data_IF_752149710552
#
_entry.id   IF_752149710552
#
_cell.length_a   1.000
_cell.length_b   1.000
_cell.length_c   1.000
_cell.angle_alpha   90.00
_cell.angle_beta   90.00
_cell.angle_gamma   90.00
#
_symmetry.space_group_name_H-M   'P 1'
#
loop_
_entity.id
_entity.type
_entity.pdbx_description
1 polymer ?
#
# COMPACT_ATOMS: atom_id res chain seq x y z
N UNK A 1 -12.65 62.26 -3.22
CA UNK A 1 -10.87 62.16 -3.86
C UNK A 1 -10.70 60.77 -4.57
N UNK A 2 -10.90 60.74 -5.79
CA UNK A 2 -10.30 60.20 -7.02
C UNK A 2 -9.26 59.62 -6.51
N UNK A 3 -8.46 58.03 -7.02
CA UNK A 3 -7.49 57.42 -7.75
C UNK A 3 -7.58 56.19 -7.70
N UNK A 4 -7.75 55.49 -9.05
CA UNK A 4 -7.10 53.96 -9.77
C UNK A 4 -6.22 53.72 -9.70
N UNK A 5 -6.03 52.34 -9.01
CA UNK A 5 -4.63 51.81 -9.69
C UNK A 5 -5.19 50.24 -10.51
N UNK A 6 -4.67 50.80 -12.21
CA UNK A 6 -4.48 49.94 -13.08
C UNK A 6 -2.75 49.53 -12.80
N UNK A 7 -2.40 47.91 -12.97
CA UNK A 7 -1.54 47.61 -13.65
C UNK A 7 -1.40 46.99 -14.78
N UNK A 8 -0.42 47.50 -15.81
CA UNK A 8 -0.13 46.72 -17.04
C UNK A 8 0.52 45.87 -17.16
N UNK A 9 0.24 44.44 -18.35
CA UNK A 9 1.24 43.69 -18.73
C UNK A 9 2.37 44.31 -19.20
N UNK A 10 3.27 43.56 -19.56
CA UNK A 10 4.47 43.97 -20.01
C UNK A 10 4.78 42.88 -21.28
N UNK A 11 4.96 43.68 -22.03
CA UNK A 11 5.38 42.45 -23.97
C UNK A 11 7.01 43.03 -24.12
N UNK A 12 7.42 42.08 -24.47
CA UNK A 12 8.95 42.18 -24.84
C UNK A 12 9.36 41.53 -26.01
N UNK A 13 9.28 42.43 -27.23
CA UNK A 13 9.83 41.81 -28.61
C UNK A 13 10.86 42.24 -28.51
N UNK A 14 11.71 41.35 -29.02
CA UNK A 14 13.28 41.17 -29.49
C UNK A 14 13.26 41.26 -30.96
N UNK A 15 13.87 42.35 -30.84
CA UNK A 15 14.12 42.04 -33.49
C UNK A 15 15.12 41.36 -33.42
N UNK A 16 15.33 40.90 -34.58
CA UNK A 16 16.39 40.67 -35.24
C UNK A 16 17.77 41.78 -35.76
N UNK A 17 18.97 41.22 -36.09
CA UNK A 17 19.48 41.71 -37.20
C UNK A 17 20.04 41.05 -38.34
N UNK A 18 20.37 41.72 -39.45
CA UNK A 18 20.93 42.00 -40.83
C UNK A 18 22.07 42.05 -41.07
N UNK A 19 23.03 41.46 -41.66
CA UNK A 19 23.74 41.78 -42.48
C UNK A 19 24.63 40.53 -43.06
N UNK A 20 24.54 40.44 -44.60
CA UNK A 20 25.27 40.86 -46.08
C UNK A 20 26.49 40.29 -46.46
N UNK A 21 26.54 40.03 -47.49
CA UNK A 21 27.85 40.19 -48.43
C UNK A 21 27.47 38.92 -49.78
N UNK A 22 27.22 39.34 -51.29
CA UNK A 22 27.50 40.69 -52.00
C UNK A 22 28.34 40.31 -53.00
N UNK A 23 27.89 40.76 -54.29
CA UNK A 23 28.96 40.39 -55.19
C UNK A 23 28.03 39.82 -56.74
N UNK A 24 28.24 40.02 -58.25
CA UNK A 24 28.05 41.68 -58.28
C UNK A 24 27.90 41.25 -60.26
N UNK A 25 27.35 42.29 -60.92
CA UNK A 25 27.76 42.67 -62.30
C UNK A 25 26.50 43.19 -63.23
N UNK A 26 26.03 44.34 -63.24
CA UNK A 26 26.80 45.70 -63.73
C UNK A 26 25.92 45.86 -65.09
N UNK A 27 25.11 45.81 -65.72
CA UNK A 27 24.61 46.31 -66.82
C UNK A 27 24.68 48.04 -67.67
N UNK A 28 26.13 47.46 -68.76
CA UNK A 28 26.29 48.83 -69.70
C UNK A 28 24.95 49.05 -70.86
N UNK A 29 24.83 50.03 -70.74
CA UNK A 29 23.87 50.82 -71.82
C UNK A 29 25.47 50.61 -73.28
N UNK A 30 24.83 50.47 -74.72
CA UNK A 30 25.72 50.56 -75.98
C UNK A 30 24.55 50.33 -77.21
N UNK A 31 24.43 51.20 -77.98
CA UNK A 31 23.44 51.22 -79.03
C UNK A 31 23.81 50.56 -80.30
N UNK A 32 22.81 50.44 -81.34
CA UNK A 32 22.47 50.55 -83.13
C UNK A 32 24.13 49.40 -83.45
N UNK A 33 23.65 48.47 -84.15
CA UNK A 33 24.18 47.72 -84.98
C UNK A 33 23.69 46.67 -85.32
N UNK A 34 23.17 46.19 -86.86
CA UNK A 34 23.03 44.83 -87.38
C UNK A 34 24.01 43.68 -86.97
N UNK A 35 22.76 42.42 -87.55
CA UNK A 35 23.35 41.18 -87.57
C UNK A 35 24.36 40.43 -87.25
N UNK A 36 23.00 39.05 -86.33
CA UNK A 36 24.04 37.83 -87.14
C UNK A 36 23.12 36.52 -85.56
N UNK A 37 22.90 35.69 -86.07
CA UNK A 37 22.03 34.96 -84.76
C UNK A 37 23.64 33.48 -84.25
N UNK A 38 24.05 33.36 -83.18
CA UNK A 38 24.72 32.49 -82.62
C UNK A 38 24.36 31.57 -81.52
N UNK A 39 24.40 30.78 -82.23
CA UNK A 39 24.02 29.45 -81.13
C UNK A 39 23.99 29.26 -79.88
N UNK A 40 23.34 29.35 -79.12
CA UNK A 40 23.52 29.51 -77.83
C UNK A 40 23.66 27.74 -76.99
N UNK A 41 24.65 27.48 -76.33
CA UNK A 41 24.79 25.43 -76.44
C UNK A 41 23.80 25.44 -75.12
N UNK A 42 22.84 24.77 -74.97
CA UNK A 42 21.91 24.27 -74.15
C UNK A 42 22.56 23.76 -73.11
N UNK A 43 23.40 24.33 -72.12
CA UNK A 43 23.23 23.51 -70.80
C UNK A 43 22.23 23.05 -70.07
N UNK A 44 22.04 21.22 -69.87
CA UNK A 44 21.31 21.10 -69.58
C UNK A 44 21.75 21.20 -67.89
N UNK A 45 21.03 21.71 -67.00
CA UNK A 45 21.10 21.53 -65.73
C UNK A 45 20.32 20.40 -65.37
N UNK A 46 20.94 19.28 -64.96
CA UNK A 46 20.29 17.31 -64.45
C UNK A 46 19.72 18.35 -63.01
N UNK A 47 18.63 17.57 -62.89
CA UNK A 47 17.64 18.29 -61.23
C UNK A 47 18.38 17.93 -60.14
N UNK A 48 18.94 18.95 -59.56
CA UNK A 48 19.62 18.97 -57.93
C UNK A 48 18.30 18.62 -57.05
N UNK A 49 17.18 18.69 -57.51
CA UNK A 49 16.51 18.73 -56.49
C UNK A 49 15.86 17.57 -55.60
N UNK A 50 15.98 16.50 -56.52
CA UNK A 50 15.25 15.48 -56.36
C UNK A 50 16.44 14.56 -55.22
N UNK A 51 17.97 14.65 -55.39
CA UNK A 51 18.59 14.58 -54.12
C UNK A 51 18.75 14.62 -53.09
N UNK A 52 18.30 15.92 -53.26
CA UNK A 52 18.35 16.46 -51.58
C UNK A 52 16.93 16.71 -50.34
N UNK A 53 15.60 16.00 -51.55
CA UNK A 53 14.38 16.07 -50.99
C UNK A 53 14.32 14.70 -50.94
N UNK A 54 15.16 13.67 -51.30
CA UNK A 54 15.32 12.01 -50.72
C UNK A 54 15.98 12.45 -49.49
N UNK A 55 17.64 12.79 -49.04
CA UNK A 55 18.32 13.36 -48.22
C UNK A 55 17.64 13.71 -47.19
N UNK A 56 16.66 14.64 -47.04
CA UNK A 56 15.56 15.30 -46.04
C UNK A 56 14.97 14.25 -45.55
N UNK A 57 14.03 13.32 -46.67
CA UNK A 57 13.10 12.34 -46.17
C UNK A 57 14.11 11.47 -45.36
N UNK A 58 15.11 11.30 -45.64
CA UNK A 58 15.92 10.03 -45.14
C UNK A 58 15.81 9.91 -43.80
N UNK A 59 16.90 11.74 -43.56
CA UNK A 59 17.12 12.55 -42.31
C UNK A 59 16.02 12.41 -41.37
N UNK A 60 14.49 12.55 -41.96
CA UNK A 60 13.50 12.99 -41.27
C UNK A 60 13.07 11.49 -40.70
N UNK A 61 12.62 10.26 -41.52
CA UNK A 61 12.41 9.27 -41.21
C UNK A 61 13.21 8.59 -40.28
N UNK A 62 14.76 8.49 -40.37
CA UNK A 62 15.66 8.17 -39.02
C UNK A 62 14.83 8.41 -37.95
N UNK A 63 15.13 10.20 -38.17
CA UNK A 63 14.80 10.49 -36.46
C UNK A 63 13.41 10.68 -36.21
N UNK A 64 12.26 10.02 -37.00
CA UNK A 64 11.42 9.43 -36.40
C UNK A 64 11.25 8.62 -35.55
N UNK A 65 12.02 7.60 -36.43
CA UNK A 65 12.29 6.24 -35.67
C UNK A 65 13.18 6.05 -34.86
N UNK A 66 14.15 6.84 -34.55
CA UNK A 66 15.08 6.80 -33.32
C UNK A 66 14.20 7.74 -32.02
N UNK A 67 13.25 8.65 -32.23
CA UNK A 67 12.25 9.15 -31.26
C UNK A 67 11.35 7.96 -30.49
N UNK A 68 10.72 7.00 -31.97
CA UNK A 68 9.69 6.16 -31.56
C UNK A 68 10.42 5.11 -30.47
N UNK A 69 11.59 4.87 -30.69
CA UNK A 69 12.87 4.34 -30.16
C UNK A 69 13.05 4.24 -28.80
N UNK A 70 13.63 5.66 -28.75
CA UNK A 70 13.44 5.93 -27.47
C UNK A 70 11.98 6.46 -26.65
N UNK A 71 11.36 6.38 -27.39
CA UNK A 71 9.49 6.64 -26.16
C UNK A 71 9.50 4.69 -26.20
N UNK A 72 9.21 3.97 -26.59
CA UNK A 72 8.88 2.52 -26.28
C UNK A 72 10.25 2.03 -25.44
N UNK A 73 11.51 2.86 -25.37
CA UNK A 73 12.39 2.29 -24.25
C UNK A 73 12.19 2.69 -22.93
N UNK A 74 12.02 4.09 -23.13
CA UNK A 74 11.13 5.14 -21.70
C UNK A 74 9.64 4.09 -21.35
N UNK A 75 8.96 4.05 -22.19
CA UNK A 75 7.55 3.39 -21.66
C UNK A 75 7.80 2.27 -21.03
N UNK A 76 8.73 1.37 -21.38
CA UNK A 76 9.35 -0.32 -21.06
C UNK A 76 9.87 -0.05 -19.30
N UNK A 77 10.63 1.30 -19.59
CA UNK A 77 11.28 1.55 -18.25
C UNK A 77 10.30 1.74 -17.30
N UNK A 78 9.46 2.08 -17.67
CA UNK A 78 8.08 3.28 -16.61
C UNK A 78 7.06 2.22 -15.94
N UNK A 79 6.89 0.96 -17.48
CA UNK A 79 6.13 -0.16 -17.05
C UNK A 79 7.18 -1.16 -15.79
N UNK A 80 8.26 -1.05 -16.29
CA UNK A 80 9.39 -2.01 -15.30
C UNK A 80 9.06 -1.25 -13.92
N UNK A 81 9.36 -0.01 -13.60
CA UNK A 81 10.04 1.09 -12.42
C UNK A 81 8.21 0.40 -11.76
N UNK A 82 7.37 0.71 -12.10
CA UNK A 82 6.03 0.21 -11.85
C UNK A 82 5.97 -0.78 -11.05
N UNK A 83 6.28 -1.84 -12.30
CA UNK A 83 6.21 -3.03 -11.66
C UNK A 83 6.71 -3.71 -10.68
N UNK A 84 8.30 -3.42 -10.51
CA UNK A 84 9.22 -3.12 -9.36
C UNK A 84 8.74 -2.73 -7.95
N UNK A 85 8.11 -1.42 -8.39
CA UNK A 85 7.64 -0.76 -7.12
C UNK A 85 5.92 -1.04 -6.28
N UNK A 86 5.43 -2.08 -7.52
CA UNK A 86 3.80 -3.18 -6.79
C UNK A 86 4.71 -4.23 -6.09
N UNK A 87 5.72 -4.63 -6.73
CA UNK A 87 6.31 -6.10 -6.34
C UNK A 87 6.94 -5.07 -4.57
N UNK A 88 7.75 -4.44 -4.43
CA UNK A 88 8.21 -3.69 -3.74
C UNK A 88 7.21 -3.25 -2.27
N UNK A 89 5.86 -2.67 -2.40
CA UNK A 89 4.97 -2.10 -1.77
C UNK A 89 4.08 -3.92 -1.19
N UNK A 90 4.83 -4.58 0.16
CA UNK A 90 4.38 -5.68 0.74
C UNK A 90 2.67 -4.79 1.15
N UNK A 91 1.87 -5.31 -0.25
CA UNK A 91 0.61 -4.90 -0.10
C UNK A 91 -0.03 -4.91 1.05
N UNK A 92 -0.23 -3.70 1.53
CA UNK A 92 -1.47 -3.65 2.78
C UNK A 92 -2.29 -3.72 1.92
N UNK A 93 -3.32 -4.49 2.52
CA UNK A 93 -4.31 -4.81 1.84
C UNK A 93 -5.15 -3.46 2.07
N UNK A 94 -6.26 -3.33 0.58
CA UNK A 94 -6.89 -1.97 0.93
C UNK A 94 -7.62 -2.23 2.44
N UNK A 95 -7.04 -1.38 2.94
CA UNK A 95 -7.98 -1.37 4.55
C UNK A 95 -9.67 -0.96 4.43
N UNK A 96 -10.64 -1.72 3.68
CA UNK A 96 -11.28 -1.67 3.53
C UNK A 96 -12.30 -1.57 4.71
N UNK A 97 -11.85 -2.03 6.16
CA UNK A 97 -12.13 -1.98 7.31
C UNK A 97 -11.04 -0.98 8.20
N UNK A 98 -11.69 0.46 8.87
CA UNK A 98 -10.83 1.10 9.89
C UNK A 98 -10.52 0.23 10.62
N UNK A 99 -8.94 0.16 11.36
CA UNK A 99 -9.04 -0.39 12.92
C UNK A 99 -9.64 0.26 14.29
N UNK A 100 -10.28 -0.49 15.29
CA UNK A 100 -10.48 0.45 16.08
C UNK A 100 -10.17 -0.23 17.48
N UNK A 101 -9.27 0.25 17.90
CA UNK A 101 -8.94 0.06 19.49
C UNK A 101 -9.81 0.34 20.45
N UNK A 102 -10.13 -0.21 21.10
CA UNK A 102 -10.60 0.10 23.00
C UNK A 102 -9.04 0.07 23.24
N UNK A 103 -8.83 0.65 24.19
CA UNK A 103 -7.61 0.73 24.65
C UNK A 103 -7.79 0.27 26.27
N UNK A 104 -7.10 -0.31 27.30
CA UNK A 104 -7.34 -0.69 28.44
C UNK A 104 -7.89 0.07 29.81
N UNK A 105 -7.73 1.55 29.76
CA UNK A 105 -7.75 2.59 30.51
C UNK A 105 -9.61 2.66 30.38
N UNK A 106 -10.33 2.15 28.84
CA UNK A 106 -11.27 2.40 28.87
C UNK A 106 -12.28 1.25 29.45
N UNK A 107 -11.51 0.08 29.86
CA UNK A 107 -12.87 -1.04 30.40
C UNK A 107 -12.24 -1.36 31.41
N UNK A 108 -10.84 -1.12 31.99
CA UNK A 108 -10.37 -1.57 33.75
C UNK A 108 -9.68 -0.17 34.25
N UNK A 109 -9.89 0.16 35.29
CA UNK A 109 -9.75 1.28 35.99
C UNK A 109 -8.50 1.04 36.59
N UNK A 110 -7.82 -0.19 36.66
CA UNK A 110 -7.16 -0.55 37.93
C UNK A 110 -5.82 -0.18 36.95
N UNK A 111 -4.29 0.13 37.78
CA UNK A 111 -3.53 0.80 37.06
C UNK A 111 -2.65 -0.39 36.54
N UNK A 112 -1.93 -0.33 35.39
CA UNK A 112 -1.11 -1.26 34.91
C UNK A 112 -0.30 -1.34 35.58
N UNK A 113 0.29 -0.41 36.64
CA UNK A 113 1.56 -1.07 37.18
C UNK A 113 1.13 -2.06 38.84
N UNK A 114 -0.02 -2.06 38.57
CA UNK A 114 -0.57 -4.07 39.65
C UNK A 114 0.16 -4.58 38.95
N UNK A 115 0.22 -4.97 37.45
CA UNK A 115 0.62 -6.48 36.87
C UNK A 115 1.84 -6.32 36.13
N UNK A 116 3.08 -6.54 36.60
CA UNK A 116 4.22 -7.10 36.71
C UNK A 116 3.84 -7.92 35.22
N UNK A 117 3.50 -7.73 33.88
CA UNK A 117 3.62 -8.45 32.94
C UNK A 117 4.68 -8.54 32.74
N UNK A 118 5.06 -9.54 32.38
CA UNK A 118 6.59 -9.87 31.78
C UNK A 118 6.53 -9.46 29.73
N UNK A 119 7.58 -8.86 29.51
CA UNK A 119 7.66 -8.35 28.22
C UNK A 119 7.28 -9.12 27.18
N UNK A 120 7.04 -8.76 26.07
CA UNK A 120 7.00 -9.68 24.99
C UNK A 120 8.12 -8.88 23.99
N UNK A 121 8.94 -9.89 23.33
CA UNK A 121 10.40 -9.25 22.71
C UNK A 121 9.74 -8.89 21.51
N UNK A 122 9.45 -7.77 20.99
CA UNK A 122 8.90 -6.85 19.66
C UNK A 122 8.91 -7.48 18.87
N UNK A 123 10.41 -7.27 18.22
CA UNK A 123 11.45 -7.98 17.39
C UNK A 123 10.89 -9.44 17.00
N UNK A 124 10.44 -10.46 18.00
CA UNK A 124 11.08 -11.74 17.69
C UNK A 124 9.44 -11.86 17.31
N UNK A 125 8.21 -11.13 17.65
CA UNK A 125 6.61 -11.86 17.43
C UNK A 125 6.70 -12.76 15.71
N UNK A 126 6.15 -13.72 15.89
CA UNK A 126 6.35 -13.95 14.23
C UNK A 126 4.95 -15.52 14.54
N UNK A 127 4.38 -15.25 15.91
CA UNK A 127 3.14 -16.47 15.70
C UNK A 127 2.12 -15.12 16.12
N UNK A 128 0.74 -15.79 15.82
CA UNK A 128 -0.59 -15.39 16.21
C UNK A 128 -1.16 -16.67 15.90
N UNK A 129 -1.79 -16.85 17.64
CA UNK A 129 -2.86 -17.24 17.72
C UNK A 129 -4.57 -17.36 17.96
N UNK A 130 -5.31 -17.50 17.14
CA UNK A 130 -6.57 -17.23 17.34
C UNK A 130 -7.66 -18.19 17.92
N UNK A 131 -8.19 -18.11 18.84
CA UNK A 131 -9.32 -18.91 19.76
C UNK A 131 -10.36 -18.12 19.62
N UNK A 132 -11.75 -18.46 20.08
CA UNK A 132 -12.71 -18.35 20.59
C UNK A 132 -12.98 -18.13 22.28
N UNK A 133 -13.48 -17.32 22.93
CA UNK A 133 -13.56 -17.29 24.08
C UNK A 133 -14.16 -18.32 25.08
N UNK A 134 -15.32 -18.98 24.62
CA UNK A 134 -16.22 -19.74 24.62
C UNK A 134 -17.26 -18.81 25.56
N UNK A 135 -17.41 -17.34 25.64
CA UNK A 135 -18.25 -16.81 26.12
C UNK A 135 -19.43 -16.30 25.42
N UNK A 136 -20.57 -15.72 26.42
CA UNK A 136 -21.48 -15.29 25.63
C UNK A 136 -21.14 -14.25 24.37
N UNK A 137 -21.99 -14.04 23.25
CA UNK A 137 -21.22 -12.86 22.79
C UNK A 137 -21.70 -11.56 22.90
N UNK A 138 -21.42 -11.08 22.38
CA UNK A 138 -21.97 -9.04 22.58
C UNK A 138 -21.50 -8.37 21.00
N UNK A 139 -22.39 -7.57 21.13
CA UNK A 139 -22.88 -6.86 19.71
C UNK A 139 -23.05 -5.28 19.52
N UNK A 140 -22.66 -4.91 20.82
CA UNK A 140 -22.44 -3.20 21.06
C UNK A 140 -21.35 -2.67 21.82
N UNK A 141 -20.70 -1.56 22.22
CA UNK A 141 -19.54 -1.76 22.42
C UNK A 141 -19.31 -1.76 24.17
N UNK A 142 -20.99 -1.27 24.89
CA UNK A 142 -21.16 -1.43 26.14
C UNK A 142 -20.82 -2.56 26.75
N UNK A 143 -21.77 -3.68 26.06
CA UNK A 143 -21.63 -5.05 26.31
C UNK A 143 -20.83 -5.68 26.09
N UNK A 144 -20.16 -5.19 25.02
CA UNK A 144 -18.86 -5.79 24.95
C UNK A 144 -17.36 -5.34 25.64
N UNK A 145 -17.59 -4.25 26.50
CA UNK A 145 -16.49 -3.79 27.59
C UNK A 145 -16.65 -4.64 28.98
N UNK A 146 -18.32 -5.04 29.17
CA UNK A 146 -19.09 -5.43 30.84
C UNK A 146 -18.09 -6.82 29.81
N UNK A 147 -18.32 -8.09 28.92
CA UNK A 147 -17.80 -8.53 29.09
C UNK A 147 -16.70 -9.07 28.99
N UNK A 148 -15.53 -7.99 28.45
CA UNK A 148 -13.93 -7.59 28.85
C UNK A 148 -13.79 -7.85 30.16
N UNK A 149 -14.90 -6.90 30.86
CA UNK A 149 -15.06 -6.98 32.38
C UNK A 149 -15.14 -8.25 33.12
N UNK A 150 -15.55 -8.59 32.53
CA UNK A 150 -15.92 -10.30 33.11
C UNK A 150 -14.78 -11.11 33.02
N UNK A 151 -14.57 -11.71 31.59
CA UNK A 151 -13.53 -12.19 31.33
C UNK A 151 -12.59 -11.92 32.43
N UNK A 152 -11.88 -10.93 32.98
CA UNK A 152 -10.80 -10.05 33.22
C UNK A 152 -11.33 -10.64 34.92
N UNK A 153 -12.52 -10.58 35.24
CA UNK A 153 -12.55 -10.91 36.98
C UNK A 153 -12.54 -12.55 36.95
N UNK A 154 -12.99 -12.82 36.08
CA UNK A 154 -12.40 -14.69 36.08
C UNK A 154 -11.52 -14.93 35.80
N UNK A 155 -10.58 -14.86 35.10
CA UNK A 155 -8.72 -14.99 35.65
C UNK A 155 -8.44 -14.52 36.98
N UNK A 156 -9.08 -12.81 37.44
CA UNK A 156 -8.71 -13.08 38.98
C UNK A 156 -8.95 -13.87 39.17
N UNK A 157 -10.19 -14.60 39.28
CA UNK A 157 -10.74 -15.32 40.11
C UNK A 157 -10.29 -16.60 40.64
N UNK A 158 -9.76 -16.55 38.93
CA UNK A 158 -9.23 -18.24 39.16
C UNK A 158 -7.69 -18.26 39.91
N UNK A 159 -6.96 -17.60 39.32
CA UNK A 159 -5.42 -17.44 39.83
C UNK A 159 -4.80 -16.42 40.02
N UNK A 160 -5.47 -15.15 39.95
CA UNK A 160 -5.65 -13.68 40.36
C UNK A 160 -4.59 -13.18 39.36
N UNK A 161 -4.93 -13.63 38.28
CA UNK A 161 -3.78 -13.16 36.74
C UNK A 161 -5.08 -12.47 35.89
N UNK A 162 -4.18 -11.30 35.02
CA UNK A 162 -4.53 -10.49 33.97
C UNK A 162 -5.24 -11.82 33.16
N UNK A 163 -6.07 -10.88 32.28
CA UNK A 163 -6.93 -11.67 31.32
C UNK A 163 -6.03 -11.93 30.60
N UNK A 164 -5.72 -13.78 29.54
CA UNK A 164 -4.67 -14.22 29.19
C UNK A 164 -4.69 -13.59 27.80
N UNK A 165 -5.50 -13.19 26.84
CA UNK A 165 -5.44 -12.77 25.72
C UNK A 165 -4.70 -11.21 25.54
N UNK A 166 -3.52 -11.46 24.59
CA UNK A 166 -3.42 -9.63 23.69
C UNK A 166 -4.22 -8.73 23.42
N UNK A 167 -5.11 -9.78 22.86
CA UNK A 167 -6.06 -8.69 22.59
C UNK A 167 -7.59 -9.47 22.13
N UNK A 168 -8.82 -8.67 22.09
CA UNK A 168 -10.08 -9.78 22.09
C UNK A 168 -10.84 -8.95 21.19
N UNK A 169 -11.58 -9.62 20.34
CA UNK A 169 -12.59 -9.01 19.25
C UNK A 169 -13.98 -9.25 19.45
N UNK A 170 -14.54 -7.91 19.24
CA UNK A 170 -15.95 -8.12 20.19
C UNK A 170 -16.94 -7.96 18.24
N UNK A 171 -18.16 -9.09 18.84
CA UNK A 171 -19.18 -8.73 17.82
C UNK A 171 -19.65 -7.63 17.22
N UNK A 172 -19.43 -6.57 18.02
CA UNK A 172 -19.15 -4.69 17.49
C UNK A 172 -18.31 -4.46 16.39
N UNK A 173 -17.57 -5.37 15.97
CA UNK A 173 -16.06 -4.80 15.28
C UNK A 173 -15.30 -4.14 15.69
N UNK A 174 -14.85 -4.37 17.05
CA UNK A 174 -13.82 -3.31 17.46
C UNK A 174 -12.98 -4.57 18.39
N UNK A 175 -11.65 -3.93 18.18
CA UNK A 175 -10.61 -4.52 19.22
C UNK A 175 -9.90 -4.18 20.53
N UNK A 176 -10.58 -4.76 21.48
CA UNK A 176 -10.30 -4.61 23.18
C UNK A 176 -8.85 -5.48 23.18
N UNK A 177 -8.22 -3.86 24.00
CA UNK A 177 -6.72 -4.31 24.54
C UNK A 177 -7.07 -5.52 25.60
N UNK A 178 -6.14 -6.33 25.64
CA UNK A 178 -5.99 -7.21 26.48
C UNK A 178 -4.84 -7.03 27.43
N UNK A 179 -3.75 -7.65 27.27
CA UNK A 179 -1.77 -7.64 27.74
C UNK A 179 -1.42 -6.72 26.34
N UNK A 180 -2.29 -6.57 25.06
CA UNK A 180 -1.63 -5.68 24.35
C UNK A 180 -0.11 -6.55 23.27
N UNK A 181 0.40 -4.97 22.69
CA UNK A 181 1.25 -5.90 21.90
C UNK A 181 3.22 -5.89 22.76
N UNK A 182 2.99 -5.34 24.39
CA UNK A 182 4.14 -5.69 24.84
C UNK A 182 4.18 -6.05 26.04
N UNK A 183 3.14 -7.37 25.73
CA UNK A 183 3.66 -8.22 27.08
C UNK A 183 3.01 -9.58 26.52
N UNK A 184 3.59 -10.88 27.18
CA UNK A 184 3.45 -12.23 26.62
C UNK A 184 1.87 -12.65 26.97
N UNK A 185 1.36 -13.33 26.78
CA UNK A 185 -0.01 -13.52 26.84
C UNK A 185 0.24 -14.84 28.16
N UNK A 186 -0.99 -15.14 28.32
CA UNK A 186 -1.42 -15.43 29.83
C UNK A 186 -1.62 -16.80 30.01
N UNK A 187 -1.61 -17.54 28.86
CA UNK A 187 -2.30 -18.87 28.57
C UNK A 187 -0.58 -20.09 28.78
N UNK A 188 -0.88 -20.61 29.97
CA UNK A 188 0.31 -21.67 30.26
C UNK A 188 0.89 -22.68 29.56
N UNK A 189 -0.19 -23.22 29.00
CA UNK A 189 -0.58 -24.49 27.54
C UNK A 189 -0.13 -23.47 26.71
N UNK A 190 -0.54 -22.84 26.06
CA UNK A 190 0.00 -22.56 24.76
C UNK A 190 1.96 -22.25 24.64
N UNK A 191 2.28 -22.75 23.28
CA UNK A 191 3.23 -22.89 23.12
C UNK A 191 3.75 -20.63 22.44
N UNK A 192 4.90 -20.93 22.80
CA UNK A 192 5.46 -19.50 21.91
C UNK A 192 5.62 -17.89 22.88
N UNK A 193 5.67 -18.45 24.55
CA UNK A 193 5.07 -17.05 25.20
C UNK A 193 5.80 -16.00 24.69
N UNK A 194 7.54 -16.14 24.28
CA UNK A 194 8.05 -14.91 24.05
C UNK A 194 7.96 -14.50 22.58
N UNK A 195 7.08 -14.85 21.67
CA UNK A 195 7.34 -14.43 20.53
C UNK A 195 5.91 -15.03 19.21
N UNK A 196 4.40 -14.70 20.32
CA UNK A 196 2.95 -15.30 20.09
C UNK A 196 1.92 -13.96 20.71
N UNK A 197 0.93 -13.61 19.65
CA UNK A 197 0.28 -12.89 20.00
C UNK A 197 -1.12 -13.97 20.10
N UNK A 198 -1.89 -13.73 21.08
CA UNK A 198 -2.86 -14.68 21.79
C UNK A 198 -4.46 -13.48 20.98
N UNK A 199 -5.18 -13.91 20.25
CA UNK A 199 -6.46 -12.86 20.00
C UNK A 199 -7.63 -14.13 20.15
N UNK A 200 -8.42 -13.32 21.13
CA UNK A 200 -9.65 -14.32 21.59
C UNK A 200 -11.05 -13.56 20.96
N UNK A 201 -11.43 -14.16 20.05
CA UNK A 201 -12.93 -13.83 19.40
C UNK A 201 -14.12 -14.07 20.22
N UNK A 202 -14.28 -13.09 20.35
CA UNK A 202 -15.45 -12.88 21.84
C UNK A 202 -16.57 -13.58 21.21
N UNK A 203 -17.13 -14.81 22.12
CA UNK A 203 -18.33 -15.81 21.71
C UNK A 203 -18.16 -17.11 21.85
N UNK A 204 -18.66 -18.04 21.43
CA UNK A 204 -18.68 -19.56 20.93
C UNK A 204 -18.63 -19.86 19.57
N UNK A 205 -17.79 -20.28 18.99
CA UNK A 205 -17.87 -20.19 17.45
C UNK A 205 -17.70 -22.07 16.88
N UNK A 206 -18.59 -22.56 17.58
CA UNK A 206 -18.69 -24.52 17.36
C UNK A 206 -19.36 -24.19 16.30
N UNK A 207 -20.64 -24.25 16.09
CA UNK A 207 -21.51 -24.48 14.80
C UNK A 207 -21.96 -23.17 14.38
N UNK A 208 -21.27 -22.14 14.66
CA UNK A 208 -21.69 -20.80 14.04
C UNK A 208 -20.45 -19.90 13.68
N UNK A 209 -20.64 -19.47 13.05
CA UNK A 209 -19.16 -18.47 11.91
C UNK A 209 -19.86 -16.95 12.71
N UNK A 210 -18.33 -16.73 13.49
CA UNK A 210 -18.30 -14.65 13.79
C UNK A 210 -18.74 -13.94 12.23
N UNK A 211 -19.70 -13.26 13.30
CA UNK A 211 -20.34 -11.51 11.79
C UNK A 211 -18.59 -11.67 11.25
N UNK A 212 -18.89 -11.11 9.75
CA UNK A 212 -17.91 -10.81 9.37
C UNK A 212 -16.60 -9.41 9.68
N UNK A 213 -17.24 -8.65 10.23
CA UNK A 213 -16.99 -7.59 10.98
C UNK A 213 -16.38 -8.08 11.59
N UNK A 214 -16.18 -9.02 12.71
CA UNK A 214 -14.74 -9.41 13.63
C UNK A 214 -13.74 -10.33 12.73
N UNK A 215 -13.90 -10.50 11.34
CA UNK A 215 -12.89 -11.19 10.36
C UNK A 215 -11.96 -9.98 10.00
N UNK A 216 -12.82 -9.15 9.74
CA UNK A 216 -12.42 -7.87 8.74
C UNK A 216 -11.97 -6.80 10.01
N UNK A 217 -11.88 -7.08 11.09
CA UNK A 217 -11.36 -6.46 12.26
C UNK A 217 -10.48 -7.20 12.97
N UNK A 218 -10.34 -8.48 12.81
CA UNK A 218 -9.16 -9.18 13.12
C UNK A 218 -7.79 -8.79 11.69
N UNK A 219 -8.28 -9.16 10.52
CA UNK A 219 -7.24 -8.39 9.73
C UNK A 219 -6.73 -7.27 9.84
N UNK A 220 -7.51 -6.09 10.26
CA UNK A 220 -6.66 -4.43 10.27
C UNK A 220 -6.32 -4.64 11.77
N UNK A 221 -6.40 -5.37 13.01
CA UNK A 221 -5.26 -5.99 14.04
C UNK A 221 -4.00 -6.08 13.52
N UNK A 222 -4.21 -7.31 12.58
CA UNK A 222 -2.79 -7.72 11.87
C UNK A 222 -2.13 -7.07 11.27
N UNK A 223 -3.10 -6.20 10.10
CA UNK A 223 -2.11 -5.35 10.02
C UNK A 223 -1.43 -4.10 10.43
N UNK A 224 -2.55 -3.73 11.64
CA UNK A 224 -2.20 -2.51 12.30
C UNK A 224 -0.64 -2.77 13.33
N UNK A 225 -0.61 -4.34 13.57
CA UNK A 225 0.36 -4.57 14.05
C UNK A 225 1.49 -5.22 13.37
N UNK A 226 1.50 -5.46 12.25
CA UNK A 226 2.62 -5.04 11.49
C UNK A 226 3.02 -4.01 11.13
N UNK A 227 2.53 -2.79 10.43
CA UNK A 227 2.83 -1.59 10.75
C UNK A 227 3.29 -0.68 12.36
N UNK A 228 3.41 -1.05 13.10
CA UNK A 228 3.79 -0.96 14.88
C UNK A 228 4.60 -1.79 14.76
N UNK A 229 5.64 -2.76 14.13
CA UNK A 229 6.66 -3.84 14.05
C UNK A 229 6.38 -4.50 15.52
N UNK A 230 5.04 -4.81 15.63
CA UNK A 230 4.83 -5.57 16.46
C UNK A 230 4.37 -7.14 16.67
N UNK A 231 4.67 -7.16 14.86
CA UNK A 231 4.34 -8.50 14.14
C UNK A 231 5.22 -8.69 12.73
N UNK A 232 6.24 -9.63 12.86
CA UNK A 232 6.49 -9.70 11.53
C UNK A 232 5.54 -9.60 10.47
N UNK A 233 5.86 -9.75 9.18
CA UNK A 233 4.87 -9.69 7.84
C UNK A 233 4.70 -11.07 7.48
N UNK A 234 5.57 -11.79 7.46
CA UNK A 234 5.85 -13.10 7.23
C UNK A 234 4.92 -14.25 8.51
N UNK A 235 4.57 -13.88 9.17
CA UNK A 235 3.53 -14.31 10.91
C UNK A 235 3.28 -15.64 10.45
N UNK A 236 2.90 -16.28 11.39
CA UNK A 236 2.33 -17.57 11.21
C UNK A 236 1.03 -17.88 12.16
N UNK A 237 -0.22 -18.30 11.79
CA UNK A 237 -1.20 -17.96 12.34
C UNK A 237 -1.77 -19.30 12.31
N UNK A 238 -2.35 -19.77 13.74
CA UNK A 238 -2.88 -20.84 14.38
C UNK A 238 -4.45 -20.80 15.17
N UNK A 239 -5.21 -21.56 14.91
CA UNK A 239 -5.84 -21.94 15.67
C UNK A 239 -5.44 -22.87 16.86
N UNK A 240 -6.30 -22.71 17.72
CA UNK A 240 -6.52 -23.86 19.00
C UNK A 240 -7.35 -24.73 19.09
N UNK A 241 -7.03 -26.06 19.43
CA UNK A 241 -8.07 -26.84 18.96
C UNK A 241 -7.80 -27.71 21.05
N UNK A 242 -8.65 -27.80 21.75
CA UNK A 242 -9.04 -28.18 22.66
C UNK A 242 -9.60 -30.04 22.43
N UNK A 243 -8.27 -30.26 23.15
CA UNK A 243 -8.99 -31.85 22.57
C UNK A 243 -9.47 -33.06 24.10
N UNK A 244 -10.46 -32.07 25.17
CA UNK A 244 -10.86 -32.04 26.07
C UNK A 244 -12.44 -31.99 25.98
N UNK A 245 -12.67 -31.00 24.79
CA UNK A 245 -13.73 -31.12 24.41
C UNK A 245 -14.64 -32.14 23.02
N UNK A 246 -15.97 -31.35 22.79
CA UNK A 246 -15.85 -32.18 21.80
C UNK A 246 -15.83 -31.80 20.22
N UNK A 247 -15.71 -32.81 19.42
CA UNK A 247 -15.18 -32.95 18.17
C UNK A 247 -15.24 -31.72 17.16
N UNK A 248 -16.14 -30.44 18.00
CA UNK A 248 -16.21 -29.55 16.90
C UNK A 248 -15.95 -28.19 17.64
N UNK A 249 -14.86 -27.89 18.77
CA UNK A 249 -14.46 -27.44 19.29
C UNK A 249 -13.98 -26.00 17.98
N UNK A 250 -14.34 -24.45 18.24
CA UNK A 250 -14.26 -23.65 17.60
C UNK A 250 -14.61 -23.24 15.88
N UNK A 251 -15.17 -25.24 15.45
CA UNK A 251 -15.30 -25.44 14.15
C UNK A 251 -16.10 -24.31 13.38
N UNK A 252 -17.11 -23.24 13.57
CA UNK A 252 -17.58 -22.31 12.76
C UNK A 252 -16.20 -21.26 12.90
N UNK A 253 -15.62 -20.71 13.74
CA UNK A 253 -14.37 -20.03 13.53
C UNK A 253 -13.45 -20.00 12.27
N UNK A 254 -13.01 -21.57 12.25
CA UNK A 254 -11.65 -22.15 12.04
C UNK A 254 -12.57 -22.13 10.29
N UNK A 255 -13.50 -22.03 10.00
CA UNK A 255 -13.94 -22.75 8.28
C UNK A 255 -13.30 -21.49 7.85
N UNK A 256 -13.31 -20.05 8.20
CA UNK A 256 -12.39 -18.90 7.30
C UNK A 256 -11.31 -18.62 7.56
N UNK A 257 -11.06 -19.11 8.78
CA UNK A 257 -9.45 -18.61 9.00
C UNK A 257 -8.18 -19.57 8.73
N UNK A 258 -8.75 -21.29 8.40
CA UNK A 258 -8.27 -21.82 6.88
C UNK A 258 -7.41 -21.40 5.68
N UNK A 259 -8.73 -20.66 5.00
CA UNK A 259 -8.58 -19.99 4.47
C UNK A 259 -7.61 -18.76 3.89
N UNK A 260 -7.26 -18.18 5.29
CA UNK A 260 -6.25 -17.14 5.16
C UNK A 260 -4.85 -17.66 4.89
N UNK A 261 -3.97 -16.60 3.96
CA UNK A 261 -2.57 -16.50 3.78
C UNK A 261 -1.25 -17.37 4.69
N UNK A 262 -1.53 -17.24 5.94
CA UNK A 262 -0.35 -16.71 7.27
C UNK A 262 -1.41 -18.02 7.78
N UNK A 263 -2.03 -19.03 7.30
CA UNK A 263 -2.81 -20.29 8.18
C UNK A 263 -1.60 -20.99 8.22
N UNK A 264 -0.96 -21.77 9.51
CA UNK A 264 -0.41 -22.71 9.62
C UNK A 264 -0.62 -24.25 10.41
N UNK A 265 -2.19 -24.13 11.19
CA UNK A 265 -2.75 -25.40 11.29
C UNK A 265 -3.18 -25.01 13.00
N UNK A 266 -3.10 -26.21 13.88
CA UNK A 266 -4.20 -26.27 15.11
C UNK A 266 -2.77 -26.28 16.15
N UNK A 267 -2.68 -25.52 17.39
CA UNK A 267 -1.96 -25.84 18.64
C UNK A 267 -3.17 -26.61 18.94
N UNK A 268 -2.66 -27.92 19.76
CA UNK A 268 -3.25 -29.14 20.85
C UNK A 268 -3.01 -28.57 21.91
N UNK A 269 -3.75 -28.61 22.90
CA UNK A 269 -3.80 -28.10 24.33
C UNK A 269 -4.87 -29.32 25.28
#
# INVERSE_FOLDING_TARGET
MYSSARTAAISSSLKSPVSRKGSNLSEYDLESGERTPLLIPRVRFAPETDERSRQLQAVQTTAFLAILTLLLFLLFGIIIAVYLLLLQVPSPWPVSHPFYLVERNVWWEETTAKFELSPLEKHATQNVIILHTRSEPCHDQATCIQLVQKLQNDAWNQNGSHIPYNFLIGGDGKTYEGRGWKSQHGFLSFPGLNDTIVVGMIGTFNDQRPDLVMYAETKALLTESIRRFSLVPSYRLYGVIDNSILDNDAAGLYAELKEWRHWKGFVTV
#
